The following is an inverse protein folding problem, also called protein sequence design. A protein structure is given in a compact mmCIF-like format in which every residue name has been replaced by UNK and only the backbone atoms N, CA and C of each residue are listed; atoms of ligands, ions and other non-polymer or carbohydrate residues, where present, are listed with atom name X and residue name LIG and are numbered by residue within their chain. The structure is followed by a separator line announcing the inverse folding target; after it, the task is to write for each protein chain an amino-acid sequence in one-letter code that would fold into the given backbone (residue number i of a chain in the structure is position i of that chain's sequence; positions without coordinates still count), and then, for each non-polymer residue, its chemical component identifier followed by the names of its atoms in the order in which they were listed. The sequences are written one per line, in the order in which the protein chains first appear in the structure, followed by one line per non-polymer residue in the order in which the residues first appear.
data_IF_453863542405
#
_entry.id   IF_453863542405
#
_cell.length_a   1.000
_cell.length_b   1.000
_cell.length_c   1.000
_cell.angle_alpha   90.00
_cell.angle_beta   90.00
_cell.angle_gamma   90.00
#
_symmetry.space_group_name_H-M   'P 1'
#
loop_
_entity.id
_entity.type
_entity.pdbx_description
1 polymer ?
#
# COMPACT_ATOMS: atom_id res chain seq x y z
N UNK A 1 -3.88 12.30 -19.84
CA UNK A 1 -2.75 12.30 -18.49
C UNK A 1 -2.95 13.33 -17.06
N UNK A 2 -2.97 12.50 -15.92
CA UNK A 2 -3.23 13.33 -14.74
C UNK A 2 -1.82 14.22 -14.22
N UNK A 3 -1.81 15.52 -14.05
CA UNK A 3 -1.07 16.07 -13.79
C UNK A 3 -1.26 16.10 -12.45
N UNK A 4 -0.55 15.52 -10.92
CA UNK A 4 0.15 16.07 -9.99
C UNK A 4 1.48 16.20 -9.72
N UNK A 5 1.35 17.59 -10.28
CA UNK A 5 3.22 18.11 -10.14
C UNK A 5 4.03 17.65 -11.05
N UNK A 6 3.88 18.29 -12.00
CA UNK A 6 5.14 17.88 -13.14
C UNK A 6 6.04 16.54 -13.24
N UNK A 7 5.45 15.68 -12.66
CA UNK A 7 6.09 14.30 -12.37
C UNK A 7 5.27 13.40 -13.42
N UNK A 8 5.72 12.62 -14.50
CA UNK A 8 5.29 11.89 -14.94
C UNK A 8 4.34 10.70 -14.48
N UNK A 9 3.58 10.51 -13.73
CA UNK A 9 3.50 9.27 -13.04
C UNK A 9 2.90 8.46 -13.63
N UNK A 10 3.05 7.59 -13.68
CA UNK A 10 2.94 6.32 -14.69
C UNK A 10 1.55 5.30 -14.39
N UNK A 11 0.67 5.94 -15.23
CA UNK A 11 -0.75 5.58 -14.47
C UNK A 11 -0.68 4.04 -14.34
N UNK A 12 -0.04 3.69 -15.60
CA UNK A 12 -0.35 2.04 -16.09
C UNK A 12 0.36 1.37 -14.17
N UNK A 13 1.44 1.95 -14.27
CA UNK A 13 2.19 1.37 -12.94
C UNK A 13 1.61 0.97 -11.56
N UNK A 14 1.09 2.36 -10.97
CA UNK A 14 -0.20 2.47 -10.28
C UNK A 14 -0.93 1.37 -9.95
N UNK A 15 -1.84 1.35 -11.29
CA UNK A 15 -2.85 0.70 -11.24
C UNK A 15 -2.59 -0.87 -11.59
N UNK A 16 -0.82 -1.32 -12.09
CA UNK A 16 -1.01 -2.65 -11.81
C UNK A 16 -0.72 -2.92 -10.75
N UNK A 17 -0.53 -2.58 -9.18
CA UNK A 17 -0.37 -2.82 -8.38
C UNK A 17 -2.30 -2.85 -7.78
N UNK A 18 -3.24 -2.30 -8.03
CA UNK A 18 -4.67 -2.11 -8.08
C UNK A 18 -5.20 -3.38 -8.49
N UNK A 19 -4.65 -4.26 -9.70
CA UNK A 19 -5.64 -4.94 -10.58
C UNK A 19 -4.67 -6.04 -10.72
N UNK A 20 -3.72 -6.24 -10.71
CA UNK A 20 -3.06 -7.70 -10.49
C UNK A 20 -2.13 -8.06 -9.08
N UNK A 21 -2.41 -7.70 -8.18
CA UNK A 21 -2.33 -7.93 -6.73
C UNK A 21 -3.89 -8.37 -6.08
N UNK A 22 -3.97 -9.73 -5.31
CA UNK A 22 -5.25 -9.74 -4.40
C UNK A 22 -5.28 -9.44 -3.65
N UNK A 23 -6.10 -9.15 -2.81
CA UNK A 23 -6.48 -8.25 -1.71
C UNK A 23 -6.36 -6.59 -1.76
N UNK A 24 -6.30 -6.11 -0.42
CA UNK A 24 -6.37 -4.54 -0.58
C UNK A 24 -5.48 -4.10 0.59
N UNK A 25 -4.99 -2.89 0.28
CA UNK A 25 -3.69 -2.90 1.61
C UNK A 25 -4.38 -1.61 2.60
N UNK A 26 -4.01 -2.05 3.77
CA UNK A 26 -4.47 -1.52 5.05
C UNK A 26 -3.34 -0.01 5.03
N UNK A 27 -3.29 0.79 5.05
CA UNK A 27 -2.95 2.11 5.56
C UNK A 27 -2.67 2.84 6.98
N UNK A 28 -1.72 2.46 7.86
CA UNK A 28 -1.82 2.39 9.29
C UNK A 28 -0.87 4.30 9.12
N UNK A 29 -1.50 4.75 10.26
CA UNK A 29 -1.25 6.41 10.26
C UNK A 29 -0.97 6.79 11.63
N UNK A 30 0.24 6.76 12.07
CA UNK A 30 0.36 7.40 13.67
C UNK A 30 1.16 8.89 13.31
N UNK A 31 1.07 9.59 14.36
CA UNK A 31 1.22 10.82 14.68
C UNK A 31 2.00 11.22 16.10
N UNK A 32 3.27 11.50 15.80
CA UNK A 32 3.94 12.18 16.88
C UNK A 32 3.29 13.20 17.76
N UNK A 33 2.90 13.26 18.74
CA UNK A 33 1.92 14.30 19.33
C UNK A 33 3.22 15.05 20.18
N UNK A 34 4.42 14.52 20.72
CA UNK A 34 5.64 15.10 21.86
C UNK A 34 6.20 15.87 21.52
N UNK A 35 6.55 16.37 19.92
CA UNK A 35 7.31 17.37 20.17
C UNK A 35 7.81 17.66 18.53
N UNK A 36 7.48 16.89 17.66
CA UNK A 36 7.52 16.97 16.22
C UNK A 36 6.27 16.67 15.94
N UNK A 37 5.79 17.86 14.95
CA UNK A 37 3.90 17.24 13.80
C UNK A 37 4.25 16.71 12.73
N UNK A 38 5.10 15.60 13.32
CA UNK A 38 5.33 14.41 12.14
C UNK A 38 4.04 13.25 12.25
N UNK A 39 4.10 12.99 10.75
CA UNK A 39 2.93 12.05 10.73
C UNK A 39 3.77 10.92 9.88
N UNK A 40 3.66 9.50 10.32
CA UNK A 40 4.40 8.42 10.01
C UNK A 40 2.77 7.57 9.38
N UNK A 41 3.25 7.31 7.93
CA UNK A 41 2.42 6.39 7.00
C UNK A 41 2.63 5.20 6.96
N UNK A 42 2.42 3.96 6.82
CA UNK A 42 2.78 2.84 6.36
C UNK A 42 1.72 2.05 5.98
N UNK A 43 2.00 0.66 4.71
CA UNK A 43 0.94 0.38 3.69
C UNK A 43 1.14 -1.35 4.14
N UNK A 44 0.46 -2.10 4.19
CA UNK A 44 0.53 -3.28 4.55
C UNK A 44 -0.51 -4.24 3.58
N UNK A 45 -0.63 -5.43 3.51
CA UNK A 45 -1.32 -6.27 3.05
C UNK A 45 -2.12 -6.26 4.02
N UNK A 46 -3.73 -6.00 4.00
CA UNK A 46 -4.64 -6.45 5.23
C UNK A 46 -5.03 -8.22 5.35
N UNK A 47 -5.24 -8.95 6.26
CA UNK A 47 -5.22 -10.18 6.83
C UNK A 47 -6.17 -10.27 8.13
N UNK A 48 -7.21 -10.86 7.68
CA UNK A 48 -8.03 -11.28 8.78
C UNK A 48 -7.41 -11.91 9.99
N UNK A 49 -6.67 -12.87 9.71
CA UNK A 49 -5.59 -13.65 10.70
C UNK A 49 -4.46 -13.31 10.31
N UNK A 50 -3.55 -12.77 11.06
CA UNK A 50 -2.01 -12.38 10.43
C UNK A 50 -1.54 -13.76 11.01
N UNK A 51 -1.65 -14.72 11.11
CA UNK A 51 -0.82 -15.75 11.36
C UNK A 51 -1.37 -16.86 10.73
N UNK A 52 -2.08 -16.91 9.95
CA UNK A 52 -2.76 -17.35 8.79
C UNK A 52 -1.70 -17.70 7.71
N UNK A 53 -1.15 -19.06 7.83
CA UNK A 53 -0.25 -19.19 6.98
C UNK A 53 -0.73 -19.68 5.12
N UNK A 54 -0.06 -18.74 4.68
CA UNK A 54 -0.79 -18.42 3.13
C UNK A 54 -0.09 -19.65 2.56
N UNK A 55 -0.59 -20.80 2.05
CA UNK A 55 -0.14 -22.00 1.36
C UNK A 55 -0.03 -21.09 0.09
N UNK A 56 0.93 -21.33 -0.57
CA UNK A 56 1.57 -20.13 -1.40
C UNK A 56 0.96 -20.08 -2.92
N UNK A 57 0.04 -20.60 -2.76
CA UNK A 57 -1.36 -20.60 -4.36
C UNK A 57 -1.30 -19.25 -4.41
N UNK A 58 -1.26 -18.13 -3.79
CA UNK A 58 -1.43 -16.66 -4.19
C UNK A 58 -0.04 -15.61 -3.97
N UNK A 59 0.45 -15.90 -4.13
CA UNK A 59 1.67 -15.12 -3.66
C UNK A 59 2.10 -14.12 -5.40
N UNK A 60 1.58 -12.87 -4.96
CA UNK A 60 1.66 -11.85 -6.10
C UNK A 60 3.26 -11.37 -6.68
N UNK A 61 3.74 -12.03 -7.75
CA UNK A 61 5.04 -11.35 -8.60
C UNK A 61 5.22 -10.31 -8.17
N UNK A 62 4.84 -9.21 -8.13
CA UNK A 62 4.74 -8.08 -7.95
C UNK A 62 4.46 -7.18 -6.31
#
# INVERSE_FOLDING_TARGET
QARLDNKNINVKDVMDTWTLQMNYPVVSVSRDCTGSKNLMVHQERFLVNRNASEIGKYVSPF
#
